data_IF_499657016826
#
_entry.id   IF_499657016826
#
_cell.length_a   1.000
_cell.length_b   1.000
_cell.length_c   1.000
_cell.angle_alpha   90.00
_cell.angle_beta   90.00
_cell.angle_gamma   90.00
#
_symmetry.space_group_name_H-M   'P 1'
#
loop_
_entity.id
_entity.type
_entity.pdbx_description
1 polymer ?
#
# COMPACT_ATOMS: atom_id res chain seq x y z
N UNK A 1 -33.02 10.83 -10.63
CA UNK A 1 -31.93 11.44 -11.52
C UNK A 1 -30.95 12.03 -10.46
N UNK A 2 -29.92 11.39 -10.18
CA UNK A 2 -29.08 11.37 -9.06
C UNK A 2 -27.78 10.45 -9.50
N UNK A 3 -27.41 10.44 -10.44
CA UNK A 3 -26.59 9.17 -10.27
C UNK A 3 -25.25 9.70 -11.21
N UNK A 4 -24.65 11.38 -11.38
CA UNK A 4 -23.23 11.54 -12.08
C UNK A 4 -22.55 12.24 -10.92
N UNK A 5 -23.05 12.75 -9.83
CA UNK A 5 -22.10 12.86 -8.52
C UNK A 5 -21.56 12.07 -7.93
N UNK A 6 -21.99 10.77 -7.18
CA UNK A 6 -21.62 10.10 -6.50
C UNK A 6 -20.29 9.22 -6.82
N UNK A 7 -20.08 9.13 -8.51
CA UNK A 7 -19.24 8.32 -9.14
C UNK A 7 -17.80 9.32 -8.75
N UNK A 8 -17.86 10.14 -9.32
CA UNK A 8 -16.54 10.99 -9.13
C UNK A 8 -15.54 10.91 -7.39
N UNK A 9 -16.57 10.91 -6.48
CA UNK A 9 -16.40 10.59 -5.50
C UNK A 9 -15.60 9.47 -4.68
N UNK A 10 -16.46 8.35 -5.62
CA UNK A 10 -15.79 7.03 -5.41
C UNK A 10 -14.33 6.65 -5.93
N UNK A 11 -14.31 7.07 -7.16
CA UNK A 11 -13.00 6.76 -7.89
C UNK A 11 -12.11 7.42 -7.27
N UNK A 12 -12.34 8.81 -6.80
CA UNK A 12 -11.63 9.56 -5.74
C UNK A 12 -11.08 8.79 -4.88
N UNK A 13 -11.67 8.25 -3.65
CA UNK A 13 -11.65 7.26 -2.62
C UNK A 13 -10.54 5.84 -3.14
N UNK A 14 -11.40 5.19 -4.24
CA UNK A 14 -10.12 4.28 -4.92
C UNK A 14 -8.74 4.38 -5.31
N UNK A 15 -8.88 5.93 -5.91
CA UNK A 15 -7.35 6.18 -6.07
C UNK A 15 -6.61 6.80 -5.20
N UNK A 16 -7.14 7.22 -3.70
CA UNK A 16 -6.43 7.75 -2.68
C UNK A 16 -6.29 6.28 -2.49
N UNK A 17 -6.93 5.41 -1.94
CA UNK A 17 -6.85 4.16 -1.46
C UNK A 17 -5.47 2.97 -2.00
N UNK A 18 -5.76 3.02 -3.46
CA UNK A 18 -4.41 1.88 -3.96
C UNK A 18 -3.11 3.47 -3.85
N UNK A 19 -3.49 4.76 -3.93
CA UNK A 19 -1.89 5.39 -3.87
C UNK A 19 -1.48 5.14 -2.38
N UNK A 20 -2.57 5.06 -1.50
CA UNK A 20 -1.60 4.92 0.26
C UNK A 20 -1.21 3.62 0.53
N UNK A 21 -2.10 2.58 -0.51
CA UNK A 21 -1.81 1.18 0.03
C UNK A 21 -0.24 1.15 -0.67
N UNK A 22 -0.18 1.62 -2.28
CA UNK A 22 1.26 1.36 -2.60
C UNK A 22 2.28 2.26 -2.08
N UNK A 23 1.90 3.47 -1.26
CA UNK A 23 2.94 4.48 -0.56
C UNK A 23 3.24 3.45 0.21
N UNK A 24 2.31 2.87 1.19
CA UNK A 24 2.85 2.02 2.20
C UNK A 24 3.98 0.60 1.86
N UNK A 25 3.43 0.07 0.96
CA UNK A 25 4.75 -1.04 0.25
C UNK A 25 5.57 -0.43 0.10
N UNK A 26 5.74 0.84 -0.85
CA UNK A 26 7.39 1.04 -1.06
C UNK A 26 8.37 1.63 0.28
N UNK A 27 7.26 2.37 1.17
CA UNK A 27 7.85 2.93 1.95
C UNK A 27 8.45 2.20 3.07
N UNK A 28 7.51 0.71 3.36
CA UNK A 28 8.31 -0.27 4.04
C UNK A 28 9.77 -1.03 3.27
N UNK A 29 9.00 -1.33 2.05
CA UNK A 29 10.06 -2.22 1.40
C UNK A 29 11.37 -1.26 0.94
N UNK A 30 11.63 -0.34 0.07
CA UNK A 30 12.64 0.54 0.02
C UNK A 30 13.22 1.08 1.27
N UNK A 31 12.30 0.72 2.75
CA UNK A 31 12.55 2.09 3.75
C UNK A 31 13.86 0.49 4.45
N UNK A 32 13.35 -0.35 4.22
CA UNK A 32 14.19 -1.69 4.93
C UNK A 32 15.37 -1.92 4.03
N UNK A 33 15.21 -1.53 2.38
CA UNK A 33 16.62 -1.95 1.71
C UNK A 33 17.52 -0.60 2.70
N UNK A 34 17.13 0.55 2.45
CA UNK A 34 17.74 1.56 2.91
C UNK A 34 18.37 1.30 4.17
N UNK A 35 17.30 1.34 5.30
CA UNK A 35 18.15 0.38 6.52
C UNK A 35 19.49 -0.19 6.25
N UNK A 36 19.52 -1.23 5.67
CA UNK A 36 20.41 -2.38 5.22
C UNK A 36 21.77 -1.69 4.81
N UNK A 37 21.24 -0.68 3.77
CA UNK A 37 22.47 0.05 3.10
C UNK A 37 23.60 0.51 3.95
N UNK A 38 22.57 1.83 4.65
CA UNK A 38 22.84 2.78 5.33
C UNK A 38 23.59 2.42 6.60
N UNK A 39 22.72 1.10 7.37
CA UNK A 39 23.61 0.39 8.49
C UNK A 39 25.01 -0.26 7.73
N UNK A 40 25.10 -0.15 6.99
CA UNK A 40 26.50 -1.03 6.24
C UNK A 40 26.43 -2.30 6.88
N UNK A 41 25.27 -3.45 6.28
CA UNK A 41 24.51 -4.28 7.15
C UNK A 41 24.66 -4.96 8.36
N UNK A 42 24.93 -3.99 9.22
CA UNK A 42 25.19 -3.89 10.62
C UNK A 42 23.76 -4.37 11.29
N UNK A 43 22.99 -3.14 11.29
CA UNK A 43 20.87 -3.20 11.67
C UNK A 43 20.15 -3.58 10.24
N UNK A 44 20.89 -4.64 9.30
CA UNK A 44 19.83 -4.91 8.40
C UNK A 44 20.27 -6.13 7.66
N UNK A 45 19.60 -7.48 8.11
CA UNK A 45 20.26 -8.30 7.67
C UNK A 45 19.21 -8.90 5.97
N UNK A 46 19.41 -9.85 5.37
CA UNK A 46 18.32 -9.78 4.35
C UNK A 46 17.07 -10.32 4.40
N UNK A 47 16.95 -11.06 6.06
CA UNK A 47 15.65 -11.20 6.55
C UNK A 47 14.76 -10.20 6.62
N UNK A 48 15.69 -8.91 7.29
CA UNK A 48 14.83 -7.55 7.79
C UNK A 48 14.44 -7.14 6.16
N UNK A 49 14.94 -7.09 5.10
CA UNK A 49 14.18 -7.07 3.85
C UNK A 49 13.15 -7.72 3.40
N UNK A 50 12.92 -9.13 3.49
CA UNK A 50 12.02 -9.74 2.89
C UNK A 50 11.14 -9.58 4.15
N UNK A 51 10.87 -9.44 5.43
CA UNK A 51 9.93 -8.55 6.30
C UNK A 51 9.35 -7.86 6.41
N UNK A 52 10.52 -6.34 6.32
CA UNK A 52 9.75 -4.77 5.34
C UNK A 52 8.96 -4.98 3.99
N UNK A 53 9.06 -5.75 3.14
CA UNK A 53 7.85 -5.76 2.11
C UNK A 53 6.85 -6.76 2.23
N UNK A 54 6.96 -7.97 3.30
CA UNK A 54 5.74 -8.89 3.72
C UNK A 54 4.90 -8.13 4.31
N UNK A 55 5.41 -7.30 5.50
CA UNK A 55 4.84 -6.34 6.67
C UNK A 55 4.06 -4.99 5.48
N UNK A 56 5.13 -3.98 4.49
CA UNK A 56 3.99 -3.33 3.97
C UNK A 56 3.34 -3.91 2.82
N UNK A 57 3.26 -5.07 2.10
CA UNK A 57 2.39 -5.38 1.49
C UNK A 57 0.89 -6.00 2.50
N UNK A 58 1.35 -6.79 3.75
CA UNK A 58 0.42 -7.22 4.49
C UNK A 58 -0.99 -5.90 4.58
N UNK A 59 -0.46 -4.61 5.36
CA UNK A 59 -0.72 -3.23 5.69
C UNK A 59 -1.24 -2.64 4.30
N UNK A 60 -0.51 -2.84 3.12
CA UNK A 60 -1.18 -2.30 1.50
C UNK A 60 -2.33 -2.69 1.23
N UNK A 61 -2.30 -3.85 1.72
CA UNK A 61 -3.88 -4.92 1.65
C UNK A 61 -4.44 -4.78 2.19
N UNK A 62 -4.09 -4.57 3.60
CA UNK A 62 -5.66 -3.50 4.30
C UNK A 62 -6.05 -2.31 3.90
N UNK A 63 -4.88 -1.65 3.93
CA UNK A 63 -5.66 0.08 3.37
C UNK A 63 -6.65 -0.09 1.88
N UNK A 64 -5.65 -1.07 1.35
CA UNK A 64 -6.52 -1.11 -0.08
C UNK A 64 -7.80 -1.86 -0.19
N UNK A 65 -7.96 -3.36 0.36
CA UNK A 65 -8.86 -4.09 0.25
C UNK A 65 -10.70 -3.86 0.77
N UNK A 66 -10.07 -2.91 1.60
CA UNK A 66 -11.72 -2.00 2.51
C UNK A 66 -12.44 -1.18 0.79
N UNK A 67 -11.39 -0.99 0.39
CA UNK A 67 -11.80 0.66 -1.05
C UNK A 67 -12.26 -0.18 -2.28
N UNK A 68 -11.33 -1.14 -2.66
CA UNK A 68 -11.37 -1.77 -3.94
C UNK A 68 -12.57 -2.78 -4.12
N UNK A 69 -13.24 -2.84 -3.27
CA UNK A 69 -14.29 -3.91 -2.88
C UNK A 69 -15.50 -3.49 -3.20
N UNK A 70 -16.32 -3.31 -4.74
CA UNK A 70 -17.18 -3.30 -5.31
C UNK A 70 -17.93 -2.47 -6.09
N UNK A 71 -17.53 -2.96 -7.45
CA UNK A 71 -18.17 -3.02 -8.76
C UNK A 71 -18.55 -4.27 -9.63
N UNK A 72 -18.87 -5.51 -8.74
CA UNK A 72 -19.48 -6.56 -9.53
C UNK A 72 -21.11 -6.80 -9.34
N UNK A 73 -21.66 -6.02 -8.18
CA UNK A 73 -23.10 -6.39 -7.80
C UNK A 73 -23.66 -4.78 -7.80
N UNK A 74 -24.10 -4.21 -8.56
CA UNK A 74 -25.63 -3.60 -8.92
C UNK A 74 -25.85 -2.94 -10.54
#
# INVERSE_FOLDING_TARGET
>A
MKHHCTLKHDIFKEFLAEFLGTFVLVVFGCGSVAQTVLSRNTLGEPLTIHLGFTTGLMMGVYIAGGVSGRYITN
#
